data_IF_649733497489
#
_entry.id   IF_649733497489
#
_cell.length_a   1.000
_cell.length_b   1.000
_cell.length_c   1.000
_cell.angle_alpha   90.00
_cell.angle_beta   90.00
_cell.angle_gamma   90.00
#
_symmetry.space_group_name_H-M   'P 1'
#
loop_
_entity.id
_entity.type
_entity.pdbx_description
1 polymer ?
#
# COMPACT_ATOMS: atom_id res chain seq x y z
N UNK A 1 22.74 19.75 12.06
CA UNK A 1 21.57 18.98 11.39
C UNK A 1 20.59 18.19 12.65
N UNK A 2 19.75 18.55 12.92
CA UNK A 2 18.71 17.74 13.72
C UNK A 2 18.37 16.09 12.86
N UNK A 3 19.22 15.18 13.44
CA UNK A 3 18.91 13.41 12.91
C UNK A 3 17.57 13.59 12.45
N UNK A 4 17.17 13.17 11.70
CA UNK A 4 15.60 12.88 11.44
C UNK A 4 14.97 11.98 12.48
N UNK A 5 13.92 12.04 13.17
CA UNK A 5 13.33 11.54 14.07
C UNK A 5 12.72 10.19 13.36
N UNK A 6 13.26 8.69 14.33
CA UNK A 6 12.42 7.71 13.74
C UNK A 6 11.11 7.71 13.18
N UNK A 7 10.67 8.21 13.51
CA UNK A 7 8.72 8.28 13.26
C UNK A 7 8.42 9.11 11.97
N UNK A 8 9.40 10.00 11.62
CA UNK A 8 9.21 10.88 10.19
C UNK A 8 8.80 9.73 9.32
N UNK A 9 10.25 8.63 9.53
CA UNK A 9 10.21 7.66 8.26
C UNK A 9 9.20 6.92 8.29
N UNK A 10 9.07 6.23 9.57
CA UNK A 10 7.95 5.35 9.92
C UNK A 10 6.70 6.27 9.20
N UNK A 11 6.05 7.23 9.23
CA UNK A 11 5.08 7.80 8.44
C UNK A 11 4.65 7.70 7.35
N UNK A 12 6.26 8.32 7.03
CA UNK A 12 6.29 8.27 4.95
C UNK A 12 6.23 7.24 4.98
N UNK A 13 6.73 6.08 5.50
CA UNK A 13 6.62 5.03 4.76
C UNK A 13 5.22 3.95 4.95
N UNK A 14 3.81 4.73 5.81
CA UNK A 14 3.19 4.37 5.81
C UNK A 14 2.10 4.92 4.75
N UNK A 15 2.15 6.10 4.27
CA UNK A 15 2.07 6.78 3.63
C UNK A 15 2.01 5.85 2.36
N UNK A 16 3.64 5.19 1.45
CA UNK A 16 3.92 4.99 0.52
C UNK A 16 3.22 3.45 0.80
N UNK A 17 2.96 2.68 2.02
CA UNK A 17 2.51 1.53 1.77
C UNK A 17 0.85 1.88 1.39
N UNK A 18 0.20 2.62 2.03
CA UNK A 18 -1.59 2.76 1.72
C UNK A 18 -1.58 2.61 0.26
N UNK A 19 -0.40 3.72 -0.46
CA UNK A 19 -0.73 4.33 -2.11
C UNK A 19 0.20 2.63 -2.83
N UNK A 20 0.90 2.16 -2.34
CA UNK A 20 1.31 1.18 -3.14
C UNK A 20 0.32 -0.05 -3.16
N UNK A 21 -0.51 -0.20 -1.85
CA UNK A 21 -1.52 -1.17 -1.75
C UNK A 21 -2.39 -0.63 -2.53
N UNK A 22 -3.06 -0.05 -2.87
CA UNK A 22 -4.24 0.95 -3.17
C UNK A 22 -5.12 0.68 -2.08
N UNK A 23 -4.96 1.31 -1.11
CA UNK A 23 -5.78 1.14 0.73
C UNK A 23 -6.32 -0.06 0.50
N UNK A 24 -6.03 -0.87 0.09
CA UNK A 24 -6.25 -2.68 0.68
C UNK A 24 -5.00 -3.54 1.23
N UNK A 25 -5.49 -3.99 2.06
CA UNK A 25 -3.91 -5.31 2.72
C UNK A 25 -4.15 -6.08 3.81
N UNK A 26 -4.37 -7.29 3.72
CA UNK A 26 -4.44 -7.87 4.62
C UNK A 26 -3.64 -7.78 6.07
N UNK A 27 -3.80 -8.61 7.14
CA UNK A 27 -3.22 -9.03 8.37
C UNK A 27 -1.78 -9.54 8.11
N UNK A 28 -1.15 -10.04 7.66
CA UNK A 28 0.04 -10.02 6.86
C UNK A 28 0.64 -9.52 6.67
N UNK A 29 -0.02 -8.30 5.54
CA UNK A 29 0.56 -7.17 5.11
C UNK A 29 1.22 -6.26 6.20
N UNK A 30 0.03 -6.09 7.17
CA UNK A 30 0.54 -5.65 8.07
C UNK A 30 1.12 -5.89 9.37
N UNK A 31 1.37 -7.10 9.60
CA UNK A 31 2.49 -7.46 10.38
C UNK A 31 3.65 -7.68 9.66
N UNK A 32 3.87 -7.33 8.64
CA UNK A 32 4.82 -7.12 8.11
C UNK A 32 5.49 -5.91 7.89
N UNK A 33 4.56 -4.97 7.93
CA UNK A 33 4.56 -3.31 8.26
C UNK A 33 5.09 -2.87 9.72
N UNK A 34 4.50 -3.62 10.26
CA UNK A 34 4.89 -3.48 11.65
C UNK A 34 6.17 -3.75 12.21
N UNK A 35 6.93 -4.89 11.55
CA UNK A 35 8.02 -5.40 11.94
C UNK A 35 9.15 -4.48 11.13
N UNK A 36 8.90 -3.82 9.68
CA UNK A 36 9.54 -3.02 9.35
C UNK A 36 9.85 -1.46 9.93
N UNK A 37 8.86 -1.10 10.31
CA UNK A 37 8.49 -0.27 10.88
C UNK A 37 9.34 -0.28 12.45
N UNK A 38 9.20 -1.76 13.20
CA UNK A 38 10.11 -1.45 14.46
C UNK A 38 11.80 -1.20 14.01
N UNK A 39 12.24 -2.14 12.76
CA UNK A 39 13.42 -2.55 12.61
C UNK A 39 14.11 -0.85 11.97
N UNK A 40 13.01 0.33 11.79
CA UNK A 40 13.20 1.33 11.61
C UNK A 40 13.67 2.02 12.81
N UNK A 41 13.53 1.50 13.70
CA UNK A 41 13.87 2.05 14.88
C UNK A 41 12.62 2.82 15.81
N UNK A 42 11.52 2.40 15.53
CA UNK A 42 10.63 2.96 16.46
C UNK A 42 10.03 1.55 17.38
N UNK A 43 10.13 1.54 18.59
CA UNK A 43 9.96 0.97 19.30
C UNK A 43 8.14 0.90 19.71
N UNK A 44 7.58 0.00 18.74
CA UNK A 44 6.38 -0.67 18.66
C UNK A 44 5.89 -1.44 19.87
N UNK A 45 5.60 -1.23 20.84
CA UNK A 45 4.21 -1.41 22.09
C UNK A 45 3.05 -1.88 21.50
N UNK A 46 2.42 -2.29 22.13
CA UNK A 46 0.54 -2.54 21.79
C UNK A 46 -0.36 -1.72 21.48
N UNK A 47 -0.13 -0.09 22.40
CA UNK A 47 -0.29 1.32 22.06
C UNK A 47 0.14 1.91 21.20
N UNK A 48 1.25 1.75 20.64
CA UNK A 48 1.77 2.57 19.66
C UNK A 48 1.84 1.52 17.95
N UNK A 49 1.50 0.75 18.45
CA UNK A 49 0.78 -0.25 17.10
C UNK A 49 -0.72 -0.29 16.70
N UNK A 50 -1.46 -0.06 17.86
CA UNK A 50 -2.56 0.20 17.58
C UNK A 50 -2.75 1.90 16.76
N UNK A 51 -2.17 2.76 17.83
CA UNK A 51 -1.77 4.13 17.20
C UNK A 51 -1.86 3.87 15.56
N UNK A 52 -0.69 3.38 15.24
CA UNK A 52 0.05 3.43 13.71
C UNK A 52 -0.73 2.76 12.64
N UNK A 53 -1.98 1.85 13.52
CA UNK A 53 -2.83 0.74 12.48
C UNK A 53 -3.87 2.55 12.25
N UNK A 54 -4.03 3.06 13.68
CA UNK A 54 -5.06 4.32 12.86
C UNK A 54 -4.79 5.21 12.27
N UNK A 55 -3.59 5.53 12.54
CA UNK A 55 -2.61 6.57 11.35
C UNK A 55 -2.88 5.81 9.92
N UNK A 56 -2.75 4.61 9.60
CA UNK A 56 -2.76 3.69 8.43
C UNK A 56 -4.07 4.14 7.68
N UNK A 57 -5.17 3.27 8.90
CA UNK A 57 -6.56 3.98 8.24
C UNK A 57 -7.03 5.43 7.85
N UNK A 58 -6.37 6.01 8.69
CA UNK A 58 -6.71 7.84 8.00
C UNK A 58 -6.52 8.16 6.91
N UNK A 59 -4.79 7.50 6.65
CA UNK A 59 -4.72 7.69 5.24
C UNK A 59 -5.22 7.02 4.33
N UNK A 60 -5.76 5.91 4.83
CA UNK A 60 -6.99 5.25 3.61
C UNK A 60 -7.82 5.72 3.47
N UNK A 61 -8.53 6.22 4.04
CA UNK A 61 -9.92 6.84 3.65
C UNK A 61 -9.33 8.23 3.29
N UNK A 62 -8.20 8.73 3.41
CA UNK A 62 -8.16 9.91 2.81
C UNK A 62 -7.24 9.83 1.20
N UNK A 63 -6.87 8.31 1.15
CA UNK A 63 -6.51 8.41 -0.41
C UNK A 63 -7.90 7.64 -1.39
N UNK A 64 -8.67 7.17 -0.87
CA UNK A 64 -9.96 6.78 -1.27
C UNK A 64 -11.06 7.51 -1.52
N UNK A 65 -10.47 8.64 -0.68
CA UNK A 65 -11.82 10.27 -0.91
C UNK A 65 -11.16 11.07 -1.45
N UNK A 66 -9.52 10.95 -2.17
CA UNK A 66 -8.98 11.59 -3.42
C UNK A 66 -8.54 11.14 -4.14
N UNK A 67 -9.83 10.87 -5.21
CA UNK A 67 -9.11 9.58 -6.49
C UNK A 67 -8.04 10.37 -7.11
N UNK A 68 -6.98 9.99 -7.19
CA UNK A 68 -6.09 10.58 -8.07
C UNK A 68 -6.69 10.67 -9.64
N UNK A 69 -6.55 11.63 -10.07
CA UNK A 69 -6.49 11.95 -11.36
C UNK A 69 -6.03 10.90 -12.27
N UNK A 70 -7.32 10.54 -12.89
CA UNK A 70 -6.97 9.06 -13.71
C UNK A 70 -5.34 8.90 -14.44
N UNK A 71 -4.44 8.45 -13.63
CA UNK A 71 -3.29 8.32 -14.86
C UNK A 71 -3.61 7.91 -15.69
N UNK A 72 -3.33 8.27 -17.15
CA UNK A 72 -3.48 8.48 -18.49
C UNK A 72 -3.12 6.05 -18.79
N UNK A 73 -4.08 6.00 -19.13
CA UNK A 73 -4.92 4.56 -18.76
C UNK A 73 -3.35 4.19 -20.26
N UNK A 74 -2.63 3.18 -19.99
CA UNK A 74 -1.27 2.52 -20.62
C UNK A 74 -2.32 1.73 -20.88
N UNK A 75 -3.12 1.70 -22.58
CA UNK A 75 -3.32 0.84 -22.86
C UNK A 75 -2.91 -0.30 -22.43
N UNK A 76 -3.24 -1.45 -21.97
CA UNK A 76 -3.14 -2.65 -22.00
C UNK A 76 -3.76 -3.21 -23.24
N UNK A 77 -2.73 -3.26 -24.27
CA UNK A 77 -3.63 -4.33 -25.14
C UNK A 77 -4.46 -5.01 -25.15
N UNK A 78 -5.59 -5.46 -26.33
CA UNK A 78 -6.34 -6.43 -26.04
C UNK A 78 -6.01 -7.64 -26.43
N UNK A 79 -5.43 -8.72 -25.43
CA UNK A 79 -5.12 -10.14 -25.46
C UNK A 79 -5.45 -10.64 -26.38
N UNK A 80 -5.46 -10.93 -28.06
CA UNK A 80 -5.20 -11.26 -29.05
C UNK A 80 -6.18 -12.75 -28.47
N UNK A 81 -7.13 -13.37 -28.17
CA UNK A 81 -7.51 -14.54 -28.33
C UNK A 81 -7.30 -15.32 -29.51
N UNK A 82 -6.30 -16.72 -29.46
CA UNK A 82 -6.06 -17.42 -30.21
C UNK A 82 -6.82 -17.64 -31.19
N UNK A 83 -7.12 -18.37 -32.63
CA UNK A 83 -7.96 -18.98 -33.76
C UNK A 83 -8.11 -20.40 -33.30
N UNK A 84 -9.29 -20.45 -32.67
CA UNK A 84 -9.63 -21.57 -32.53
C UNK A 84 -9.81 -23.12 -34.13
N UNK A 85 -9.35 -24.13 -34.45
CA UNK A 85 -8.80 -24.65 -35.50
C UNK A 85 -10.22 -25.16 -35.77
N UNK A 86 -10.41 -24.76 -36.99
CA UNK A 86 -12.00 -25.78 -37.61
C UNK A 86 -11.46 -27.67 -37.36
N UNK A 87 -12.38 -28.18 -37.72
CA UNK A 87 -12.73 -29.89 -37.92
C UNK A 87 -14.16 -29.98 -37.30
N UNK A 88 -14.69 -30.30 -38.54
CA UNK A 88 -15.34 -30.89 -39.61
C UNK A 88 -15.16 -32.50 -39.50
N UNK A 89 -16.20 -32.48 -38.89
CA UNK A 89 -16.75 -34.27 -39.23
C UNK A 89 -18.35 -34.28 -39.11
#
# INVERSE_FOLDING_TARGET
>A
MAAAHPVMKVLKDAFDFVVSKNGCWNHDEWEAFCKDAHDSGVQLFPENEAALGAILENVRQLYLATPAAPAPKKCCAPKKAAPRKKKAE
#
